data_IF_952829528616
#
_entry.id   IF_952829528616
#
_cell.length_a   1.000
_cell.length_b   1.000
_cell.length_c   1.000
_cell.angle_alpha   90.00
_cell.angle_beta   90.00
_cell.angle_gamma   90.00
#
_symmetry.space_group_name_H-M   'P 1'
#
loop_
_entity.id
_entity.type
_entity.pdbx_description
1 polymer ?
#
# COMPACT_ATOMS: atom_id res chain seq x y z
N UNK A 1 21.67 20.25 -9.31
CA UNK A 1 20.47 19.27 -9.56
C UNK A 1 19.70 19.11 -8.17
N UNK A 2 19.11 20.83 -7.94
CA UNK A 2 17.37 20.33 -6.82
C UNK A 2 17.07 19.60 -7.48
N UNK A 3 16.24 18.21 -6.33
CA UNK A 3 15.64 17.19 -6.54
C UNK A 3 14.09 18.03 -6.25
N UNK A 4 12.93 17.69 -7.13
CA UNK A 4 11.13 17.67 -6.75
C UNK A 4 10.80 16.75 -5.79
N UNK A 5 11.27 17.28 -4.32
CA UNK A 5 11.17 16.31 -2.98
C UNK A 5 9.31 16.52 -3.25
N UNK A 6 8.62 17.81 -3.53
CA UNK A 6 7.59 18.37 -3.48
C UNK A 6 6.68 17.82 -4.60
N UNK A 7 7.61 16.96 -5.91
CA UNK A 7 6.52 16.00 -6.18
C UNK A 7 6.19 14.67 -5.89
N UNK A 8 7.06 14.55 -4.82
CA UNK A 8 7.45 13.08 -4.02
C UNK A 8 5.96 13.05 -2.87
N UNK A 9 6.25 14.23 -2.13
CA UNK A 9 5.90 14.56 -1.27
C UNK A 9 4.00 15.07 -1.97
N UNK A 10 3.64 15.50 -2.76
CA UNK A 10 2.34 15.68 -3.83
C UNK A 10 1.87 14.11 -3.96
N UNK A 11 2.87 13.11 -4.20
CA UNK A 11 2.49 11.58 -4.30
C UNK A 11 2.17 10.89 -3.31
N UNK A 12 2.58 11.22 -2.32
CA UNK A 12 2.40 10.66 -1.09
C UNK A 12 1.25 10.92 -0.31
N UNK A 13 0.86 12.24 -0.46
CA UNK A 13 -0.38 12.86 -0.30
C UNK A 13 -1.22 13.69 -1.07
N UNK A 14 -1.70 13.20 -1.83
CA UNK A 14 -2.17 13.84 -2.86
C UNK A 14 -3.68 14.50 -2.28
N UNK A 15 -4.24 13.91 -1.55
CA UNK A 15 -5.65 14.83 -0.42
C UNK A 15 -5.05 16.76 -0.08
N UNK A 16 -4.01 16.95 -0.06
CA UNK A 16 -3.52 18.00 0.46
C UNK A 16 -3.43 19.15 -0.70
N UNK A 17 -3.06 18.51 -1.84
CA UNK A 17 -3.17 19.40 -3.21
C UNK A 17 -4.18 19.52 -3.38
N UNK A 18 -4.78 21.61 -2.99
CA UNK A 18 -5.98 22.04 -3.69
C UNK A 18 -6.59 21.09 -4.32
N UNK A 19 -7.94 20.25 -3.85
CA UNK A 19 -8.93 20.21 -4.89
C UNK A 19 -8.74 19.40 -6.06
N UNK A 20 -8.55 18.85 -6.24
CA UNK A 20 -8.49 17.91 -7.98
C UNK A 20 -8.63 16.81 -7.22
N UNK A 21 -9.93 15.81 -7.01
CA UNK A 21 -10.04 14.59 -6.83
C UNK A 21 -9.88 14.09 -8.34
N UNK A 22 -9.19 12.84 -8.33
CA UNK A 22 -9.30 12.08 -9.22
C UNK A 22 -10.62 11.87 -9.88
N UNK A 23 -10.47 11.76 -11.33
CA UNK A 23 -11.79 11.12 -11.79
C UNK A 23 -12.28 9.36 -11.30
N UNK A 24 -13.14 9.11 -11.06
CA UNK A 24 -13.19 7.97 -10.92
C UNK A 24 -13.05 7.16 -11.89
N UNK A 25 -11.97 6.19 -12.12
CA UNK A 25 -11.84 5.22 -13.04
C UNK A 25 -12.69 4.32 -13.41
N UNK A 26 -13.24 4.90 -15.28
CA UNK A 26 -14.13 4.05 -15.75
C UNK A 26 -14.12 2.81 -15.43
N UNK A 27 -14.77 2.31 -15.62
CA UNK A 27 -14.68 0.17 -15.37
C UNK A 27 -14.90 0.17 -17.09
N UNK A 28 -13.53 -0.61 -17.22
CA UNK A 28 -13.81 -0.65 -18.66
C UNK A 28 -14.78 -2.22 -18.82
N UNK A 29 -14.91 -1.74 -20.12
CA UNK A 29 -16.25 -3.07 -20.41
C UNK A 29 -15.25 -4.03 -20.18
N UNK A 30 -16.26 -5.07 -20.31
CA UNK A 30 -15.66 -6.87 -19.86
C UNK A 30 -15.47 -6.98 -21.52
N UNK A 31 -14.32 -7.08 -22.11
CA UNK A 31 -14.03 -7.97 -23.19
C UNK A 31 -14.04 -9.52 -22.86
N UNK A 32 -14.72 -9.77 -23.58
CA UNK A 32 -15.24 -11.74 -24.15
C UNK A 32 -13.76 -12.01 -23.85
N UNK A 33 -13.98 -12.98 -23.13
CA UNK A 33 -12.81 -14.48 -22.56
C UNK A 33 -12.46 -14.87 -23.95
N UNK A 34 -11.87 -15.15 -24.34
CA UNK A 34 -11.19 -16.10 -25.06
C UNK A 34 -11.25 -17.39 -24.50
N UNK A 35 -11.41 -18.09 -25.60
CA UNK A 35 -12.25 -19.63 -25.40
C UNK A 35 -11.12 -20.69 -24.54
N UNK A 36 -11.12 -21.53 -23.89
CA UNK A 36 -9.87 -22.42 -23.72
C UNK A 36 -9.38 -23.47 -24.26
N UNK A 37 -8.21 -23.30 -24.80
CA UNK A 37 -7.41 -24.57 -25.41
C UNK A 37 -7.31 -25.36 -24.44
N UNK A 38 -7.25 -26.49 -24.88
CA UNK A 38 -6.91 -27.84 -23.96
C UNK A 38 -6.02 -27.82 -23.82
N UNK A 39 -5.24 -27.97 -22.90
CA UNK A 39 -4.13 -28.11 -22.68
C UNK A 39 -4.02 -30.17 -22.41
N UNK A 40 -2.75 -30.57 -22.86
CA UNK A 40 -2.64 -31.62 -22.52
C UNK A 40 -1.90 -32.49 -21.14
N UNK A 41 -3.34 -33.49 -20.67
CA UNK A 41 -3.29 -33.92 -19.32
C UNK A 41 -1.58 -34.97 -19.14
N UNK A 42 -0.59 -34.13 -18.39
CA UNK A 42 0.66 -35.05 -17.88
C UNK A 42 0.91 -35.10 -16.97
N UNK A 43 -0.02 -34.26 -16.08
CA UNK A 43 0.60 -33.37 -14.73
C UNK A 43 0.50 -34.67 -13.69
N UNK A 44 -0.90 -35.48 -13.85
CA UNK A 44 -1.30 -36.58 -12.89
C UNK A 44 -0.60 -37.64 -12.78
N UNK A 45 0.42 -38.23 -13.22
CA UNK A 45 0.93 -39.51 -13.14
C UNK A 45 2.25 -39.50 -12.06
N UNK A 46 2.37 -37.92 -12.24
CA UNK A 46 3.60 -37.63 -11.16
C UNK A 46 3.35 -37.45 -9.24
N UNK A 47 2.12 -37.17 -9.54
CA UNK A 47 1.58 -36.83 -7.96
C UNK A 47 1.16 -38.55 -7.39
N UNK A 48 1.16 -39.86 -7.71
CA UNK A 48 0.34 -40.84 -7.83
C UNK A 48 1.73 -41.46 -6.96
N UNK A 49 3.21 -41.00 -7.96
CA UNK A 49 4.76 -41.41 -7.19
C UNK A 49 5.27 -41.31 -5.87
N UNK A 50 4.77 -39.91 -5.59
CA UNK A 50 5.49 -39.55 -4.41
C UNK A 50 4.70 -39.84 -2.96
N UNK A 51 3.81 -40.17 -2.89
CA UNK A 51 3.20 -40.91 -1.75
C UNK A 51 2.39 -40.39 -0.98
N UNK A 52 1.83 -39.19 -1.10
CA UNK A 52 0.74 -37.83 -0.75
C UNK A 52 -0.42 -38.79 -0.88
N UNK A 53 -1.23 -39.71 -0.10
CA UNK A 53 -2.35 -40.16 0.43
C UNK A 53 -2.65 -39.39 1.35
N UNK A 54 -4.20 -38.75 1.32
CA UNK A 54 -4.72 -37.98 2.43
C UNK A 54 -4.10 -36.58 2.88
N UNK A 55 -4.21 -35.82 2.12
CA UNK A 55 -4.97 -34.75 2.60
C UNK A 55 -6.33 -33.68 2.23
N UNK A 56 -6.99 -33.97 3.16
CA UNK A 56 -8.76 -33.21 2.75
C UNK A 56 -8.76 -31.83 1.97
N UNK A 57 -9.46 -32.77 0.68
CA UNK A 57 -9.89 -31.19 -0.28
C UNK A 57 -10.99 -30.40 0.70
N UNK A 58 -10.20 -28.85 0.75
CA UNK A 58 -11.08 -27.91 1.56
C UNK A 58 -11.62 -27.47 0.28
N UNK A 59 -12.83 -27.63 0.09
CA UNK A 59 -14.13 -27.19 -1.15
C UNK A 59 -14.14 -25.74 -0.42
N UNK A 60 -13.65 -24.74 -1.48
CA UNK A 60 -14.02 -23.35 -1.55
C UNK A 60 -15.54 -23.52 -2.01
N UNK A 61 -16.09 -23.25 -1.07
CA UNK A 61 -17.66 -22.62 -1.30
C UNK A 61 -17.68 -21.19 -0.54
N UNK A 62 -17.33 -20.37 -1.40
CA UNK A 62 -17.68 -18.91 -0.93
C UNK A 62 -18.20 -18.22 -2.48
N UNK A 63 -19.83 -18.27 -1.56
CA UNK A 63 -20.81 -17.76 -1.73
C UNK A 63 -20.54 -16.64 -3.17
N UNK A 64 -21.46 -16.87 -4.08
CA UNK A 64 -22.07 -15.50 -4.74
C UNK A 64 -23.35 -14.91 -3.97
N UNK A 65 -22.59 -13.75 -4.13
CA UNK A 65 -23.63 -12.73 -3.42
C UNK A 65 -24.05 -11.59 -4.66
N UNK A 66 -25.27 -11.63 -5.04
CA UNK A 66 -25.89 -11.17 -5.85
C UNK A 66 -25.89 -9.56 -5.65
N UNK A 67 -26.02 -8.56 -6.72
CA UNK A 67 -26.48 -7.51 -6.61
C UNK A 67 -27.33 -6.66 -6.56
N UNK A 68 -27.84 -6.21 -5.26
CA UNK A 68 -28.74 -5.25 -4.97
C UNK A 68 -28.92 -4.02 -4.26
N UNK A 69 -29.01 -2.75 -5.22
CA UNK A 69 -29.42 -1.22 -4.84
C UNK A 69 -28.95 -0.83 -3.45
N UNK A 70 -28.36 0.07 -3.85
CA UNK A 70 -28.09 1.01 -3.31
C UNK A 70 -28.35 2.40 -3.29
N UNK A 71 -29.25 2.43 -4.72
CA UNK A 71 -29.62 4.21 -4.83
C UNK A 71 -31.04 4.91 -4.29
N UNK A 72 -31.04 4.25 -3.13
CA UNK A 72 -32.50 4.93 -3.08
C UNK A 72 -32.12 5.16 -1.41
N UNK A 73 -31.47 6.42 -1.07
CA UNK A 73 -31.90 7.05 0.72
C UNK A 73 -31.06 8.32 0.26
N UNK A 74 -30.80 9.18 -0.63
CA UNK A 74 -30.19 10.56 -0.96
C UNK A 74 -31.74 11.29 -0.92
N UNK A 75 -32.67 11.33 -0.63
CA UNK A 75 -33.78 12.47 -0.73
C UNK A 75 -34.87 12.20 0.20
N UNK A 76 -34.06 12.99 1.80
CA UNK A 76 -34.83 13.64 3.04
C UNK A 76 -33.56 14.07 3.68
N UNK A 77 -33.49 15.39 3.29
CA UNK A 77 -33.28 16.09 4.85
C UNK A 77 -33.75 17.81 4.64
N UNK A 78 -34.38 18.32 5.35
CA UNK A 78 -34.57 19.82 5.29
C UNK A 78 -33.25 20.63 5.87
N UNK A 79 -33.19 22.19 4.80
CA UNK A 79 -32.63 22.87 4.99
C UNK A 79 -33.11 23.52 6.27
N UNK A 80 -32.61 23.73 7.42
CA UNK A 80 -33.24 24.50 7.90
C UNK A 80 -31.82 25.76 8.00
N UNK A 81 -32.37 26.79 8.03
CA UNK A 81 -31.68 28.39 8.06
C UNK A 81 -31.37 28.99 8.91
N UNK A 82 -29.83 28.38 9.52
CA UNK A 82 -29.41 29.10 11.26
C UNK A 82 -28.52 30.31 10.44
N UNK A 83 -29.06 30.83 11.45
CA UNK A 83 -28.67 32.62 11.37
C UNK A 83 -26.60 32.62 11.94
N UNK A 84 -26.08 33.54 10.94
CA UNK A 84 -24.51 33.13 11.24
C UNK A 84 -24.52 34.27 12.60
N UNK A 85 -23.56 33.33 13.23
CA UNK A 85 -22.99 34.04 14.28
C UNK A 85 -21.78 35.30 13.88
N UNK A 86 -21.75 36.50 14.61
CA UNK A 86 -20.72 37.65 14.77
C UNK A 86 -19.06 37.00 14.36
N UNK A 87 -18.39 37.59 13.52
CA UNK A 87 -17.47 37.65 13.50
C UNK A 87 -16.15 38.36 14.18
N UNK A 88 -15.96 37.20 15.24
CA UNK A 88 -14.99 37.71 16.29
C UNK A 88 -13.37 36.83 15.66
N UNK A 89 -12.31 38.08 15.59
CA UNK A 89 -11.00 37.71 15.61
C UNK A 89 -10.77 36.66 14.91
N UNK A 90 -10.68 36.30 13.93
CA UNK A 90 -9.86 35.19 12.75
C UNK A 90 -8.27 35.02 13.38
N UNK A 91 -8.56 34.16 14.48
CA UNK A 91 -7.29 33.55 14.82
C UNK A 91 -7.20 32.11 13.60
N UNK A 92 -6.98 32.58 12.94
CA UNK A 92 -6.23 31.62 11.02
C UNK A 92 -5.51 30.75 11.86
N UNK A 93 -5.74 30.17 12.89
CA UNK A 93 -5.09 28.20 13.24
C UNK A 93 -5.42 27.97 12.05
N UNK A 94 -4.41 27.72 11.02
CA UNK A 94 -4.40 27.22 9.68
C UNK A 94 -4.36 25.92 10.03
N UNK A 95 -5.55 25.03 9.73
CA UNK A 95 -6.03 23.67 10.38
C UNK A 95 -4.69 22.83 9.27
N UNK A 96 -4.13 22.61 10.19
CA UNK A 96 -2.61 21.90 9.79
C UNK A 96 -3.43 20.39 8.69
N UNK A 97 -2.69 20.11 7.93
CA UNK A 97 -3.02 19.24 7.00
C UNK A 97 -2.90 18.08 7.63
N UNK A 98 -4.15 17.28 7.89
CA UNK A 98 -4.26 16.05 9.04
C UNK A 98 -4.19 15.45 7.95
N UNK A 99 -2.84 14.36 8.44
CA UNK A 99 -2.72 13.30 8.13
C UNK A 99 -3.22 12.45 8.38
N UNK A 100 -3.65 11.35 7.43
CA UNK A 100 -4.69 10.59 7.11
C UNK A 100 -4.64 9.44 8.46
N UNK A 101 -5.91 9.43 9.21
CA UNK A 101 -5.77 8.54 10.46
C UNK A 101 -5.09 7.12 10.68
N UNK A 102 -4.22 7.00 11.50
CA UNK A 102 -3.89 5.79 11.93
C UNK A 102 -5.25 4.72 11.84
N UNK A 103 -4.91 3.39 11.35
CA UNK A 103 -6.04 3.02 11.40
C UNK A 103 -6.18 2.60 13.14
N UNK A 104 -7.70 1.96 13.58
CA UNK A 104 -6.92 1.54 15.05
C UNK A 104 -6.14 0.36 15.11
N UNK A 105 -6.83 -0.89 13.97
CA UNK A 105 -6.05 -1.90 14.52
C UNK A 105 -4.29 -2.08 14.12
N UNK A 106 -3.50 -0.99 13.66
CA UNK A 106 -1.89 -0.71 13.38
C UNK A 106 -2.10 0.13 14.93
N UNK A 107 -2.96 1.03 15.09
CA UNK A 107 -2.57 1.42 16.61
C UNK A 107 -2.05 0.60 17.74
N UNK A 108 -3.26 -0.46 17.85
CA UNK A 108 -3.53 -1.41 18.64
C UNK A 108 -1.90 -2.35 18.83
N UNK A 109 -1.48 -2.41 17.05
CA UNK A 109 -0.11 -3.29 17.71
C UNK A 109 1.14 -2.05 17.80
N UNK A 110 0.56 -0.82 17.25
CA UNK A 110 1.54 -0.14 18.07
C UNK A 110 1.98 0.19 19.25
N UNK A 111 0.80 0.18 20.42
CA UNK A 111 0.44 -0.37 21.38
C UNK A 111 0.83 -1.40 22.24
N UNK A 112 0.74 -2.25 22.10
CA UNK A 112 1.45 -3.70 22.10
C UNK A 112 2.97 -3.90 22.15
N UNK A 113 3.47 -3.08 21.25
CA UNK A 113 5.00 -3.13 20.98
C UNK A 113 6.02 -2.12 22.10
N UNK A 114 6.59 -3.29 23.17
CA UNK A 114 7.02 -2.21 24.23
C UNK A 114 8.38 -1.84 23.35
N UNK A 115 8.86 -2.45 22.76
CA UNK A 115 10.31 -2.14 22.60
C UNK A 115 10.53 -1.05 21.43
N UNK A 116 9.13 -0.44 20.97
CA UNK A 116 8.84 0.23 19.87
C UNK A 116 10.06 1.68 19.86
N UNK A 117 9.85 2.01 20.94
CA UNK A 117 10.78 3.69 21.46
C UNK A 117 12.26 3.07 21.62
N UNK A 118 12.98 1.65 21.38
CA UNK A 118 14.03 2.28 21.10
C UNK A 118 14.40 2.23 19.81
N UNK A 119 13.98 1.91 18.77
CA UNK A 119 13.93 1.79 17.12
C UNK A 119 13.76 2.81 16.34
N UNK A 120 13.12 3.73 16.94
CA UNK A 120 12.64 5.53 16.49
C UNK A 120 13.50 5.62 15.81
N UNK A 121 14.92 6.16 16.12
CA UNK A 121 15.78 6.64 16.05
C UNK A 121 16.71 6.21 14.40
N UNK A 122 16.31 4.89 14.58
CA UNK A 122 17.01 3.60 13.09
C UNK A 122 16.60 4.69 11.47
N UNK A 123 15.62 5.38 11.75
CA UNK A 123 15.52 5.70 10.39
C UNK A 123 15.52 7.03 9.82
N UNK A 124 16.47 8.00 10.73
CA UNK A 124 16.29 9.29 10.90
C UNK A 124 17.54 9.64 9.67
N UNK A 125 18.42 8.98 9.57
CA UNK A 125 19.67 9.10 8.69
C UNK A 125 18.69 8.66 6.79
N UNK A 126 17.69 7.86 6.40
CA UNK A 126 17.22 7.07 5.84
C UNK A 126 16.00 8.09 4.97
N UNK A 127 15.08 8.77 6.47
CA UNK A 127 14.13 9.78 6.43
C UNK A 127 14.28 10.60 7.36
N UNK A 128 15.19 11.89 6.59
CA UNK A 128 15.34 12.80 7.40
C UNK A 128 14.02 14.02 7.79
N UNK A 129 14.00 14.76 8.26
CA UNK A 129 12.77 15.94 8.56
C UNK A 129 12.89 16.52 7.65
N UNK A 130 14.23 17.38 6.73
CA UNK A 130 13.98 17.86 5.77
C UNK A 130 13.61 16.88 4.38
N UNK A 131 13.16 15.92 4.14
CA UNK A 131 13.45 15.08 3.24
C UNK A 131 12.37 15.48 2.35
N UNK A 132 11.27 16.32 3.34
CA UNK A 132 10.06 17.32 1.99
C UNK A 132 10.36 18.55 1.87
N UNK A 133 11.43 19.33 1.79
CA UNK A 133 11.80 20.82 1.93
C UNK A 133 11.77 21.36 1.05
N UNK A 134 11.26 20.58 -0.22
CA UNK A 134 10.68 21.62 -1.18
C UNK A 134 9.74 21.54 -1.49
N UNK A 135 8.51 21.23 -0.73
CA UNK A 135 7.28 21.32 -0.43
C UNK A 135 6.50 22.39 0.11
N UNK A 136 5.45 22.34 -0.67
CA UNK A 136 4.63 23.82 -0.38
C UNK A 136 3.81 24.10 1.08
N UNK A 137 4.28 22.89 2.41
CA UNK A 137 3.77 22.25 3.51
C UNK A 137 4.40 23.27 4.22
N UNK A 138 3.60 23.80 5.25
CA UNK A 138 4.56 24.18 6.64
C UNK A 138 5.97 23.12 7.38
N UNK A 139 6.45 23.57 7.70
CA UNK A 139 7.70 22.94 8.39
C UNK A 139 7.09 21.61 9.04
N UNK A 140 6.20 22.07 10.06
CA UNK A 140 5.59 21.64 11.29
C UNK A 140 4.83 19.66 10.76
N UNK A 141 4.21 20.41 9.47
CA UNK A 141 3.39 19.55 8.90
C UNK A 141 4.30 18.48 7.95
N UNK A 142 5.35 19.01 7.46
CA UNK A 142 6.69 18.24 6.58
C UNK A 142 7.37 16.94 7.88
N UNK A 143 7.41 17.73 8.97
CA UNK A 143 7.92 16.84 10.24
C UNK A 143 6.84 15.99 10.29
N UNK A 144 5.93 16.19 10.64
CA UNK A 144 5.02 14.80 10.74
C UNK A 144 4.47 14.12 9.92
N UNK A 145 5.01 14.29 8.44
CA UNK A 145 4.45 13.82 7.70
C UNK A 145 5.50 12.55 7.70
N UNK A 146 7.09 12.69 7.86
CA UNK A 146 8.08 12.35 8.23
C UNK A 146 8.13 11.26 9.09
N UNK A 147 7.89 11.36 10.59
CA UNK A 147 7.91 11.18 11.83
C UNK A 147 6.92 9.75 11.35
N UNK A 148 5.35 10.01 10.72
CA UNK A 148 4.36 8.98 10.37
C UNK A 148 4.75 7.94 8.88
N UNK A 149 6.10 8.36 8.68
CA UNK A 149 6.86 7.21 7.64
C UNK A 149 7.89 6.90 8.02
N UNK A 150 8.55 6.66 9.17
CA UNK A 150 9.54 5.99 10.25
C UNK A 150 8.52 5.46 10.87
N UNK A 151 7.32 5.36 11.40
CA UNK A 151 6.30 4.73 11.69
C UNK A 151 5.56 3.47 11.26
N UNK A 152 5.58 4.04 9.93
CA UNK A 152 5.09 2.52 9.64
C UNK A 152 6.23 1.96 8.70
N UNK A 153 7.31 2.15 8.44
CA UNK A 153 8.49 1.71 8.67
C UNK A 153 9.04 0.56 9.90
N UNK A 154 8.78 1.05 10.76
CA UNK A 154 8.40 0.29 11.96
C UNK A 154 7.75 -0.72 12.55
N UNK A 155 6.10 -0.58 11.27
CA UNK A 155 5.03 -1.20 12.07
C UNK A 155 5.42 -2.34 10.51
N UNK A 156 5.65 -2.42 9.87
CA UNK A 156 6.32 -3.56 8.58
C UNK A 156 7.89 -3.89 9.38
N UNK A 157 8.46 -3.76 10.07
CA UNK A 157 9.47 -4.38 10.77
C UNK A 157 10.85 -4.10 9.31
N UNK A 158 10.48 -2.67 8.62
CA UNK A 158 11.20 -2.62 7.63
C UNK A 158 12.66 -2.14 8.32
N UNK A 159 14.08 -2.66 7.63
CA UNK A 159 15.10 -2.20 8.06
C UNK A 159 15.57 -0.57 7.39
N UNK A 160 16.59 -0.02 8.10
CA UNK A 160 16.66 1.50 6.86
C UNK A 160 17.13 1.39 5.58
N UNK A 161 17.82 0.25 5.29
CA UNK A 161 18.07 -0.55 4.11
C UNK A 161 17.16 -0.70 2.98
N UNK A 162 16.04 -1.17 3.98
CA UNK A 162 14.67 -1.45 2.90
C UNK A 162 14.55 -0.30 2.72
N UNK A 163 14.02 0.65 3.59
CA UNK A 163 13.63 2.04 3.29
C UNK A 163 14.24 2.86 2.27
N UNK A 164 15.75 2.69 2.43
CA UNK A 164 16.53 3.62 1.57
C UNK A 164 16.09 3.22 0.01
N UNK A 165 16.49 1.72 -0.23
CA UNK A 165 16.08 1.01 -1.54
C UNK A 165 14.64 1.51 -2.36
N UNK A 166 13.40 1.42 -1.03
CA UNK A 166 11.87 1.74 -1.71
C UNK A 166 12.24 3.06 -2.17
N UNK A 167 13.04 3.91 -1.30
CA UNK A 167 13.01 5.36 -1.48
C UNK A 167 13.53 5.81 -2.87
N UNK A 168 14.96 5.19 -2.94
CA UNK A 168 15.81 5.59 -4.48
C UNK A 168 15.54 4.76 -5.45
N UNK A 169 14.37 3.84 -5.68
CA UNK A 169 13.59 3.23 -6.58
C UNK A 169 12.51 4.58 -6.65
N UNK A 170 11.92 4.38 -6.10
CA UNK A 170 10.81 5.99 -5.98
C UNK A 170 10.95 7.37 -6.59
N UNK A 171 12.16 7.65 -5.72
CA UNK A 171 13.58 8.85 -6.82
C UNK A 171 13.63 8.58 -8.29
N UNK A 172 13.64 7.58 -8.97
CA UNK A 172 14.49 6.99 -10.37
C UNK A 172 12.47 7.33 -10.74
N UNK A 173 11.65 6.54 -10.57
CA UNK A 173 10.47 6.78 -10.90
C UNK A 173 9.81 8.16 -11.04
N UNK A 174 10.25 8.78 -12.03
CA UNK A 174 9.64 10.06 -12.34
C UNK A 174 8.60 10.55 -12.35
N UNK A 175 7.72 9.43 -13.16
CA UNK A 175 6.02 9.42 -13.38
C UNK A 175 5.84 7.37 -13.17
N UNK A 176 4.55 7.73 -13.29
CA UNK A 176 3.83 6.70 -13.17
C UNK A 176 4.33 5.11 -14.71
N UNK A 177 4.73 4.23 -14.11
CA UNK A 177 5.11 3.38 -15.17
C UNK A 177 4.27 3.51 -16.39
N UNK A 178 4.69 3.09 -17.63
CA UNK A 178 3.43 2.35 -18.58
C UNK A 178 3.42 0.89 -18.91
N UNK A 179 2.10 0.56 -19.14
CA UNK A 179 1.73 -0.41 -18.75
C UNK A 179 2.46 -1.88 -19.75
N UNK A 180 3.15 -1.46 -20.53
CA UNK A 180 4.39 -1.94 -20.99
C UNK A 180 5.24 -2.43 -20.15
N UNK A 181 5.73 -1.66 -19.11
CA UNK A 181 6.70 -1.57 -18.56
C UNK A 181 6.18 -2.38 -16.99
N UNK A 182 5.04 -2.21 -16.71
CA UNK A 182 3.92 -3.08 -15.79
C UNK A 182 4.22 -4.63 -15.83
N UNK A 183 4.01 -4.67 -17.24
CA UNK A 183 4.34 -5.97 -17.77
C UNK A 183 5.28 -6.57 -17.47
N UNK A 184 6.49 -5.68 -17.69
CA UNK A 184 7.56 -6.34 -17.85
C UNK A 184 7.82 -6.81 -16.22
N UNK A 185 7.87 -5.81 -15.66
CA UNK A 185 8.41 -5.70 -14.01
C UNK A 185 6.79 -6.98 -13.43
N UNK A 186 5.82 -7.58 -13.81
CA UNK A 186 5.09 -8.38 -13.51
C UNK A 186 6.00 -9.82 -14.05
N UNK A 187 6.46 -10.19 -14.89
CA UNK A 187 7.37 -11.37 -15.01
C UNK A 187 8.12 -11.31 -14.27
N UNK A 188 9.47 -10.18 -14.51
CA UNK A 188 10.43 -10.09 -13.55
C UNK A 188 10.22 -10.12 -12.29
N UNK A 189 8.87 -10.00 -11.41
CA UNK A 189 8.50 -10.41 -10.35
C UNK A 189 8.16 -11.72 -9.93
N UNK A 190 7.82 -12.18 -11.18
CA UNK A 190 7.61 -13.91 -10.85
C UNK A 190 8.96 -14.48 -10.57
N UNK A 191 9.78 -14.22 -11.77
CA UNK A 191 11.31 -15.28 -12.02
C UNK A 191 11.87 -14.77 -10.84
N UNK A 192 11.46 -13.12 -9.78
CA UNK A 192 12.57 -12.63 -8.81
C UNK A 192 12.34 -13.63 -7.47
N UNK A 193 10.43 -13.65 -7.41
CA UNK A 193 9.91 -15.05 -6.41
C UNK A 193 10.78 -16.18 -6.30
N UNK A 194 10.23 -16.68 -7.47
CA UNK A 194 10.69 -18.05 -7.85
C UNK A 194 11.73 -18.17 -7.61
N UNK A 195 13.30 -17.68 -7.69
CA UNK A 195 14.26 -17.76 -7.76
C UNK A 195 14.86 -17.78 -5.81
N UNK A 196 13.68 -17.15 -5.28
CA UNK A 196 14.15 -16.48 -3.89
C UNK A 196 12.95 -17.34 -3.02
N UNK A 197 11.94 -17.86 -3.14
CA UNK A 197 11.44 -18.58 -2.38
C UNK A 197 11.10 -20.02 -3.55
N UNK A 198 11.53 -20.52 -4.24
CA UNK A 198 11.15 -21.67 -4.84
C UNK A 198 9.56 -22.28 -5.04
N UNK A 199 9.37 -23.13 -4.75
CA UNK A 199 7.90 -23.65 -4.74
C UNK A 199 6.87 -22.74 -3.75
N UNK A 200 7.35 -21.67 -3.02
CA UNK A 200 6.64 -21.12 -2.21
C UNK A 200 6.16 -19.54 -2.56
N UNK A 201 6.69 -19.32 -3.52
CA UNK A 201 6.83 -18.14 -4.79
C UNK A 201 5.19 -17.45 -4.76
N UNK A 202 3.70 -18.06 -4.59
CA UNK A 202 2.61 -17.67 -4.80
C UNK A 202 2.22 -17.41 -3.26
N UNK A 203 2.33 -18.27 -2.52
CA UNK A 203 2.30 -17.83 -1.27
C UNK A 203 2.98 -16.69 -0.42
N UNK A 204 4.14 -16.54 -0.55
CA UNK A 204 5.14 -15.28 -0.43
C UNK A 204 4.36 -13.99 -1.01
N UNK A 205 3.70 -14.29 -2.42
CA UNK A 205 3.26 -12.90 -2.53
C UNK A 205 1.78 -12.66 -2.02
N UNK A 206 1.43 -13.68 -1.38
CA UNK A 206 -0.05 -12.99 -1.19
C UNK A 206 0.44 -13.03 0.01
N UNK A 207 0.60 -13.33 0.76
CA UNK A 207 1.59 -13.18 2.57
C UNK A 207 1.77 -11.47 2.40
N UNK A 208 2.69 -10.52 1.28
CA UNK A 208 3.25 -9.53 0.92
C UNK A 208 1.98 -8.73 0.95
N UNK A 209 0.84 -9.29 0.10
CA UNK A 209 -0.60 -8.51 0.05
C UNK A 209 -1.12 -8.03 0.94
N UNK A 210 -0.87 -9.31 1.99
CA UNK A 210 -1.89 -9.32 3.35
C UNK A 210 -0.79 -8.37 4.44
N UNK A 211 0.04 -8.39 4.40
CA UNK A 211 1.00 -6.98 5.17
C UNK A 211 0.95 -5.68 4.62
N UNK A 212 0.69 -5.41 3.34
CA UNK A 212 0.12 -4.42 2.89
C UNK A 212 -1.41 -3.62 3.57
N UNK A 213 -2.36 -4.59 2.92
CA UNK A 213 -3.66 -4.62 3.37
C UNK A 213 -3.73 -4.31 4.77
N UNK A 214 -2.77 -4.69 5.90
CA UNK A 214 -2.89 -4.23 7.21
C UNK A 214 -2.41 -2.76 7.39
N UNK A 215 -1.94 -1.83 6.48
CA UNK A 215 -1.85 -1.00 6.71
C UNK A 215 -2.66 0.00 5.10
N UNK A 216 -3.59 0.52 4.93
CA UNK A 216 -4.30 1.19 3.59
C UNK A 216 -3.06 2.67 3.65
N UNK A 217 -2.43 3.13 4.70
CA UNK A 217 -1.91 4.30 4.12
C UNK A 217 -0.26 3.84 3.28
N UNK A 218 0.06 2.77 3.65
CA UNK A 218 1.17 1.93 3.06
C UNK A 218 0.61 1.77 1.24
N UNK A 219 -0.50 1.25 0.89
CA UNK A 219 -0.96 1.02 -0.03
C UNK A 219 -1.37 1.76 -0.55
N UNK A 220 -1.46 2.87 0.14
CA UNK A 220 -1.47 4.10 -0.66
C UNK A 220 -0.71 5.16 -1.26
N UNK A 221 0.90 4.87 -0.91
CA UNK A 221 2.14 5.40 -0.96
C UNK A 221 2.53 4.61 -1.90
N UNK A 222 2.61 3.15 -2.14
CA UNK A 222 2.85 2.39 -2.80
C UNK A 222 2.26 2.61 -4.42
N UNK A 223 0.75 2.35 -4.22
CA UNK A 223 -0.29 2.87 -5.46
C UNK A 223 0.26 4.40 -6.36
N UNK A 224 0.60 5.47 -5.70
CA UNK A 224 0.56 6.46 -6.24
C UNK A 224 2.13 7.19 -6.67
N UNK A 225 2.80 6.19 -6.24
CA UNK A 225 4.31 6.09 -6.50
C UNK A 225 4.74 5.45 -7.32
N UNK A 226 3.95 3.85 -8.11
CA UNK A 226 3.82 3.05 -9.28
C UNK A 226 4.85 2.21 -8.21
N UNK A 227 5.26 1.54 -6.74
CA UNK A 227 5.83 0.95 -6.28
C UNK A 227 5.74 -0.46 -6.26
N UNK A 228 4.35 -0.54 -5.91
CA UNK A 228 3.28 -1.72 -6.00
C UNK A 228 3.78 -2.60 -7.03
N UNK A 229 3.95 -2.09 -8.08
CA UNK A 229 4.80 -3.58 -9.23
C UNK A 229 6.12 -3.32 -9.35
N UNK A 230 7.14 -2.80 -8.97
CA UNK A 230 8.07 -2.93 -8.87
C UNK A 230 8.97 -4.29 -8.43
N UNK A 231 9.56 -4.93 -8.87
CA UNK A 231 10.07 -6.38 -8.44
C UNK A 231 10.77 -6.10 -7.17
N UNK A 232 11.96 -5.39 -7.32
CA UNK A 232 12.80 -5.31 -5.98
C UNK A 232 11.45 -4.73 -4.65
N UNK A 233 11.03 -4.25 -5.15
CA UNK A 233 10.16 -3.30 -3.39
C UNK A 233 9.19 -5.14 -3.33
N UNK A 234 7.98 -5.37 -4.35
CA UNK A 234 7.58 -6.47 -4.25
C UNK A 234 8.44 -7.89 -3.48
N UNK A 235 9.69 -7.65 -3.73
CA UNK A 235 10.48 -8.72 -3.29
C UNK A 235 10.82 -8.47 -1.97
N UNK A 236 11.50 -7.15 -1.15
CA UNK A 236 11.22 -6.78 0.16
C UNK A 236 10.02 -7.24 0.84
N UNK A 237 8.87 -6.41 0.30
CA UNK A 237 7.09 -6.43 0.71
C UNK A 237 7.41 -8.50 1.58
N UNK A 238 7.70 -9.31 0.51
CA UNK A 238 7.65 -10.47 0.39
C UNK A 238 7.94 -11.23 1.42
N UNK A 239 9.57 -10.58 1.74
CA UNK A 239 10.49 -10.95 2.94
C UNK A 239 10.30 -10.58 4.39
N UNK A 240 9.67 -9.18 4.20
CA UNK A 240 9.03 -8.71 5.44
C UNK A 240 7.60 -8.89 6.14
N UNK A 241 6.91 -9.93 4.70
CA UNK A 241 5.73 -10.24 5.39
C UNK A 241 6.27 -11.94 5.86
N UNK A 242 7.00 -12.79 5.13
CA UNK A 242 7.16 -13.91 5.42
C UNK A 242 8.01 -13.88 7.12
N UNK A 243 8.71 -12.47 7.18
CA UNK A 243 9.13 -12.43 8.87
C UNK A 243 8.03 -12.03 10.05
N UNK A 244 7.10 -11.12 9.82
CA UNK A 244 5.95 -10.66 10.13
C UNK A 244 5.18 -12.05 10.36
N UNK A 245 4.50 -13.01 9.66
CA UNK A 245 3.93 -14.19 9.48
C UNK A 245 5.07 -15.61 10.73
N UNK A 246 6.05 -15.47 10.96
CA UNK A 246 6.81 -16.19 11.82
C UNK A 246 6.75 -15.46 12.77
N UNK A 247 6.14 -14.17 13.07
CA UNK A 247 6.13 -13.58 14.55
C UNK A 247 4.97 -13.80 14.75
N UNK A 248 3.99 -13.77 13.93
CA UNK A 248 2.65 -14.24 14.24
C UNK A 248 1.82 -13.04 14.01
N UNK A 249 2.13 -12.14 13.41
CA UNK A 249 1.78 -10.23 13.14
C UNK A 249 0.99 -10.37 11.82
N UNK A 250 0.82 -11.52 11.44
CA UNK A 250 0.02 -11.71 9.96
C UNK A 250 -0.98 -12.74 9.26
#
# INVERSE_FOLDING_TARGET
MSWDDAALAARLYPTMAKGNAPAPFRAAEPQAAPAPVAAPSSYDDMASRMGYKDQPVVSNEFATLAPGSFEERASRMPYEQNQAPDLGDDDQSVDAPVLAPVPDAVQELRDQDNKRGMYQNAFTEVLPDQMLGDSDLPEPTQKAMVAELREMATDVAASPADVDLIRTIGNELQAPPSQAKLTEWSDQTADLLNSTFGGTASMALADARKLVARDPRLGRILENNGLGSHPKVVLTLARLARQARLDGKL
#
